data_IF_518969607788
#
_entry.id   IF_518969607788
#
_cell.length_a   1.000
_cell.length_b   1.000
_cell.length_c   1.000
_cell.angle_alpha   90.00
_cell.angle_beta   90.00
_cell.angle_gamma   90.00
#
_symmetry.space_group_name_H-M   'P 1'
#
loop_
_entity.id
_entity.type
_entity.pdbx_description
1 polymer ?
#
# COMPACT_ATOMS: atom_id res chain seq x y z
N UNK A 1 7.71 -10.13 4.23
CA UNK A 1 6.25 -10.34 3.62
C UNK A 1 5.43 -9.26 3.28
N UNK A 2 4.63 -8.95 2.45
CA UNK A 2 3.72 -7.97 1.69
C UNK A 2 2.68 -7.61 1.36
N UNK A 3 2.02 -6.16 1.12
CA UNK A 3 0.65 -5.80 1.06
C UNK A 3 -0.23 -5.77 0.13
N UNK A 4 -0.73 -5.66 -0.56
CA UNK A 4 -1.63 -5.28 -1.50
C UNK A 4 -2.62 -3.93 -0.93
N UNK A 5 -3.19 -3.05 -1.59
CA UNK A 5 -3.14 -2.01 -0.60
C UNK A 5 -4.39 -1.44 -2.23
N UNK A 6 -5.31 -0.81 -2.43
CA UNK A 6 -6.40 -0.33 -3.30
C UNK A 6 -6.30 1.31 -2.46
N UNK A 7 -5.14 2.41 -3.32
CA UNK A 7 -5.17 3.86 -3.03
C UNK A 7 -5.76 4.45 -4.42
N UNK A 8 -6.40 5.55 -3.94
CA UNK A 8 -7.04 6.90 -5.63
C UNK A 8 -5.77 7.26 -6.18
N UNK A 9 -4.86 7.41 -5.56
CA UNK A 9 -3.38 8.01 -6.22
C UNK A 9 -2.38 6.38 -6.35
N UNK A 10 -1.49 6.87 -6.81
CA UNK A 10 -0.68 6.00 -7.07
C UNK A 10 0.57 6.75 -6.13
N UNK A 11 1.48 6.36 -5.37
CA UNK A 11 2.78 6.69 -4.73
C UNK A 11 3.52 6.09 -5.85
N UNK A 12 5.06 6.92 -5.51
CA UNK A 12 6.45 6.32 -6.66
C UNK A 12 6.65 5.01 -5.98
N UNK A 13 7.46 4.76 -7.09
CA UNK A 13 7.99 3.24 -6.82
C UNK A 13 9.18 3.51 -5.98
N UNK A 14 9.69 2.42 -4.73
CA UNK A 14 10.69 2.54 -4.37
C UNK A 14 10.48 3.67 -3.10
N UNK A 15 9.34 4.80 -3.10
CA UNK A 15 8.80 5.26 -2.09
C UNK A 15 8.48 4.46 -0.91
N UNK A 16 8.93 5.24 0.49
CA UNK A 16 8.77 4.19 1.81
C UNK A 16 7.73 5.32 2.44
N UNK A 17 6.72 4.08 2.62
CA UNK A 17 5.79 4.55 3.70
C UNK A 17 5.58 4.24 4.86
N UNK A 18 4.79 4.79 5.88
CA UNK A 18 4.26 4.34 7.03
C UNK A 18 3.09 3.86 6.87
N UNK A 19 2.54 2.85 7.05
CA UNK A 19 1.35 1.92 7.13
C UNK A 19 0.82 1.07 8.37
N UNK A 20 -0.18 2.04 8.58
CA UNK A 20 -0.64 1.24 9.97
C UNK A 20 -2.11 0.36 9.59
N UNK A 21 -1.88 -1.16 9.80
CA UNK A 21 -2.78 -2.54 9.77
C UNK A 21 -3.59 -2.50 10.81
N UNK A 22 -5.07 -2.37 10.84
CA UNK A 22 -5.88 -2.97 11.30
C UNK A 22 -5.26 -4.29 11.72
N UNK A 23 -5.01 -4.42 12.72
CA UNK A 23 -4.94 -5.82 12.93
C UNK A 23 -5.96 -6.16 14.46
N UNK A 24 -6.69 -6.67 14.25
CA UNK A 24 -7.84 -7.41 15.44
C UNK A 24 -6.69 -7.66 16.78
N UNK A 25 -5.90 -7.70 17.09
CA UNK A 25 -4.83 -8.61 17.94
C UNK A 25 -3.91 -7.73 18.40
N UNK A 26 -3.97 -6.71 19.21
CA UNK A 26 -3.08 -5.84 20.21
C UNK A 26 -1.32 -5.53 19.78
N UNK A 27 -0.89 -6.15 18.79
CA UNK A 27 0.40 -6.41 18.69
C UNK A 27 1.22 -5.50 17.35
N UNK A 28 0.26 -4.76 16.55
CA UNK A 28 1.06 -3.98 15.95
C UNK A 28 0.36 -2.00 15.76
N UNK A 29 0.21 -1.67 17.33
CA UNK A 29 0.76 -0.20 17.58
C UNK A 29 1.74 0.79 16.84
N UNK A 30 2.73 -0.28 16.70
CA UNK A 30 3.97 0.51 15.81
C UNK A 30 3.24 0.32 14.27
N UNK A 31 3.54 1.63 13.84
CA UNK A 31 3.19 1.99 12.28
C UNK A 31 4.33 1.62 11.26
N UNK A 32 3.91 0.44 10.69
CA UNK A 32 4.94 -0.61 9.72
C UNK A 32 5.62 0.24 8.34
N UNK A 33 6.53 0.28 8.46
CA UNK A 33 7.53 0.76 6.91
C UNK A 33 7.39 0.06 6.00
N UNK A 34 6.82 0.15 5.01
CA UNK A 34 6.85 -0.39 3.80
C UNK A 34 7.21 0.69 2.68
N UNK A 35 7.82 -0.27 1.58
CA UNK A 35 8.38 0.04 0.06
C UNK A 35 7.40 0.17 -0.72
N UNK A 36 7.12 0.69 -1.60
CA UNK A 36 5.92 0.38 -2.63
C UNK A 36 6.56 0.25 -3.50
N UNK A 37 6.61 -1.42 -4.37
CA UNK A 37 7.18 -2.11 -5.02
C UNK A 37 6.79 -2.21 -6.66
N UNK A 38 5.68 -1.68 -6.78
CA UNK A 38 5.02 -1.61 -7.84
C UNK A 38 3.82 -0.80 -7.46
N UNK A 39 2.62 -0.25 -8.79
CA UNK A 39 1.80 0.63 -8.78
C UNK A 39 0.64 0.22 -10.12
N UNK A 40 -0.07 -0.36 -9.99
CA UNK A 40 -0.79 -0.98 -11.13
C UNK A 40 -2.37 -0.12 -11.12
N UNK A 41 -2.48 1.10 -12.12
CA UNK A 41 -4.10 1.23 -12.46
C UNK A 41 -4.71 0.10 -12.75
N UNK A 42 -6.26 -0.02 -12.04
CA UNK A 42 -6.84 -0.69 -11.85
C UNK A 42 -8.59 -0.40 -13.37
N UNK A 43 -8.67 -1.12 -14.27
CA UNK A 43 -9.04 -0.94 -15.47
C UNK A 43 -10.63 -0.88 -15.22
N UNK A 44 -10.91 0.27 -14.28
CA UNK A 44 -12.62 -0.12 -13.80
C UNK A 44 -12.67 1.47 -13.99
N UNK A 45 -13.69 1.69 -14.82
CA UNK A 45 -14.35 3.11 -15.66
C UNK A 45 -13.52 4.28 -16.76
N UNK A 46 -14.24 5.21 -16.50
CA UNK A 46 -13.92 6.25 -17.56
C UNK A 46 -13.44 7.53 -16.44
N UNK A 47 -12.40 7.50 -16.49
CA UNK A 47 -11.41 8.94 -15.67
C UNK A 47 -10.27 8.27 -14.97
N UNK A 48 -9.75 9.12 -13.51
CA UNK A 48 -9.00 8.46 -12.75
C UNK A 48 -9.74 7.38 -12.07
N UNK A 49 -8.86 6.05 -11.93
CA UNK A 49 -9.62 5.23 -11.17
C UNK A 49 -8.13 4.78 -10.48
N UNK A 50 -8.73 4.03 -9.50
CA UNK A 50 -8.22 3.88 -7.74
C UNK A 50 -6.48 2.39 -8.66
N UNK A 51 -5.72 2.47 -8.00
CA UNK A 51 -4.61 1.69 -8.17
C UNK A 51 -4.14 0.58 -6.83
N UNK A 52 -3.94 -0.34 -7.76
CA UNK A 52 -3.00 -1.47 -6.83
C UNK A 52 -1.79 -1.45 -6.30
N UNK A 53 -1.43 -1.21 -5.33
CA UNK A 53 -0.17 -0.85 -5.21
C UNK A 53 0.23 -2.11 -4.00
N UNK A 54 1.63 -2.28 -4.55
CA UNK A 54 2.37 -3.40 -3.86
C UNK A 54 3.13 -2.96 -2.73
N UNK A 55 2.97 -3.30 -1.77
CA UNK A 55 4.05 -2.74 -0.80
C UNK A 55 4.82 -4.20 0.02
N UNK A 56 6.24 -4.05 0.21
CA UNK A 56 7.13 -4.69 0.89
C UNK A 56 7.24 -4.14 1.88
N UNK A 57 7.12 -5.23 3.60
CA UNK A 57 7.33 -4.24 5.10
C UNK A 57 8.66 -4.72 4.71
N UNK A 58 9.35 -3.69 5.64
CA UNK A 58 10.66 -3.84 5.50
C UNK A 58 11.37 -4.34 6.74
N UNK A 59 10.54 -4.51 7.97
CA UNK A 59 10.64 -5.33 9.27
C UNK A 59 9.85 -6.65 9.63
#
# INVERSE_FOLDING_TARGET
>A
GGMLVLMEQAPDVDQVLKVYVPTPVTVAETPTLAEVRWARRVPFGKGSGPYLVGLKFMF
#
